data_IF_488132675608
#
_entry.id   IF_488132675608
#
_cell.length_a   1.000
_cell.length_b   1.000
_cell.length_c   1.000
_cell.angle_alpha   90.00
_cell.angle_beta   90.00
_cell.angle_gamma   90.00
#
_symmetry.space_group_name_H-M   'P 1'
#
loop_
_entity.id
_entity.type
_entity.pdbx_description
1 polymer ?
#
# COMPACT_ATOMS: atom_id res chain seq x y z
N UNK A 1 1.69 37.79 15.41
CA UNK A 1 0.16 37.15 15.04
C UNK A 1 0.84 36.44 14.11
N UNK A 2 0.12 35.11 13.97
CA UNK A 2 0.46 33.91 13.12
C UNK A 2 0.28 34.71 11.78
N UNK A 3 1.21 34.17 11.05
CA UNK A 3 1.30 34.59 9.71
C UNK A 3 1.08 32.95 8.97
N UNK A 4 0.41 33.24 7.59
CA UNK A 4 0.02 31.86 6.87
C UNK A 4 0.29 32.52 5.61
N UNK A 5 1.43 31.68 4.51
CA UNK A 5 2.02 31.67 3.64
C UNK A 5 1.00 32.13 2.15
N UNK A 6 0.36 30.51 2.17
CA UNK A 6 -0.97 30.66 0.95
C UNK A 6 -2.06 29.91 2.30
N UNK A 7 -3.18 30.47 2.85
CA UNK A 7 -4.46 30.08 3.51
C UNK A 7 -5.57 28.90 3.08
N UNK A 8 -5.06 29.05 1.41
CA UNK A 8 -5.97 28.04 0.66
C UNK A 8 -5.31 27.00 -0.15
N UNK A 9 -4.38 26.27 0.04
CA UNK A 9 -3.75 25.15 -0.42
C UNK A 9 -3.01 24.50 0.92
N UNK A 10 -2.60 23.15 0.58
CA UNK A 10 -2.38 22.29 1.10
C UNK A 10 -1.17 21.28 0.87
N UNK A 11 -0.22 20.89 1.21
CA UNK A 11 0.39 20.14 0.50
C UNK A 11 0.27 18.52 0.80
N UNK A 12 0.10 17.61 -0.26
CA UNK A 12 0.12 16.16 0.45
C UNK A 12 1.39 15.63 0.50
N UNK A 13 1.37 14.80 2.00
CA UNK A 13 2.79 14.17 2.40
C UNK A 13 3.21 13.88 0.53
N UNK A 14 3.12 12.43 0.77
CA UNK A 14 3.32 11.86 -0.54
C UNK A 14 2.17 11.76 -1.40
N UNK A 15 2.48 10.89 -2.95
CA UNK A 15 1.63 10.48 -3.14
C UNK A 15 2.56 9.50 -4.24
N UNK A 16 1.96 8.06 -3.78
CA UNK A 16 2.44 6.83 -5.00
C UNK A 16 2.06 6.10 -6.04
N UNK A 17 1.86 5.49 -6.96
CA UNK A 17 1.02 4.47 -7.67
C UNK A 17 1.74 3.72 -7.84
N UNK A 18 0.94 1.90 -7.87
CA UNK A 18 1.59 1.03 -8.53
C UNK A 18 0.25 0.23 -9.35
N UNK A 19 1.19 -0.05 -10.54
CA UNK A 19 -0.09 -0.72 -11.71
C UNK A 19 0.22 -2.04 -11.69
N UNK A 20 -1.05 -2.45 -12.39
CA UNK A 20 -0.81 -4.01 -12.81
C UNK A 20 0.39 -4.47 -13.95
N UNK A 21 0.57 -5.37 -14.52
CA UNK A 21 1.55 -5.89 -15.47
C UNK A 21 1.33 -5.63 -16.63
N UNK A 22 -0.03 -5.29 -17.31
CA UNK A 22 -0.80 -4.73 -18.67
C UNK A 22 -1.42 -3.14 -18.28
N UNK A 23 -0.97 -2.58 -16.98
CA UNK A 23 -1.05 -1.24 -17.05
C UNK A 23 -2.76 -0.81 -17.10
N UNK A 24 -3.39 -2.01 -17.00
CA UNK A 24 -5.11 -1.98 -16.90
C UNK A 24 -5.72 -1.18 -15.79
N UNK A 25 -4.80 -1.22 -14.05
CA UNK A 25 -5.51 -1.45 -13.30
C UNK A 25 -4.32 -0.66 -12.20
N UNK A 26 -4.76 0.41 -11.86
CA UNK A 26 -3.64 1.05 -10.74
C UNK A 26 -4.70 1.26 -9.54
N UNK A 27 -3.55 1.26 -8.49
CA UNK A 27 -3.62 1.61 -7.05
C UNK A 27 -2.78 2.93 -6.57
N UNK A 28 -3.74 4.21 -6.65
CA UNK A 28 -3.12 5.52 -6.12
C UNK A 28 -3.27 5.52 -4.76
N UNK A 29 -2.67 5.68 -4.24
CA UNK A 29 -1.98 5.93 -2.70
C UNK A 29 -1.58 7.20 -2.47
N UNK A 30 -2.97 8.15 -2.05
CA UNK A 30 -2.47 9.46 -1.24
C UNK A 30 -2.25 9.58 0.38
N UNK A 31 -1.19 9.67 0.97
CA UNK A 31 -0.82 9.96 2.00
C UNK A 31 -2.09 11.86 2.39
N UNK A 32 -2.65 11.53 3.37
CA UNK A 32 -3.02 13.00 3.25
C UNK A 32 -2.53 13.79 4.88
N UNK A 33 -2.40 15.22 4.58
CA UNK A 33 -2.48 16.43 5.72
C UNK A 33 -3.81 16.58 6.70
N UNK A 34 -4.89 16.25 5.85
CA UNK A 34 -5.75 16.67 6.57
C UNK A 34 -7.57 15.15 6.66
N UNK A 35 -7.41 14.94 7.29
CA UNK A 35 -8.40 13.74 7.42
C UNK A 35 -9.55 14.30 6.51
N UNK A 36 -10.49 15.88 7.27
CA UNK A 36 -11.81 16.22 6.54
C UNK A 36 -11.54 16.20 5.13
N UNK A 37 -10.47 16.59 4.16
CA UNK A 37 -10.26 16.75 2.93
C UNK A 37 -9.96 15.46 2.66
N UNK A 38 -9.97 14.73 3.08
CA UNK A 38 -9.96 13.26 2.29
C UNK A 38 -10.49 12.27 2.57
N UNK A 39 -11.40 12.44 3.67
CA UNK A 39 -13.18 12.08 3.30
C UNK A 39 -13.98 12.63 2.24
N UNK A 40 -13.93 13.82 2.12
CA UNK A 40 -14.64 15.11 1.51
C UNK A 40 -14.04 13.95 -0.01
N UNK A 41 -12.41 14.02 0.00
CA UNK A 41 -12.35 13.56 -1.79
C UNK A 41 -12.71 12.35 -2.02
N UNK A 42 -12.90 11.21 -0.77
CA UNK A 42 -13.00 9.42 -1.13
C UNK A 42 -14.17 9.58 -1.24
N UNK A 43 -15.35 10.21 -0.64
CA UNK A 43 -16.71 10.35 -1.14
C UNK A 43 -17.20 11.01 -2.76
N UNK A 44 -16.46 11.96 -3.10
CA UNK A 44 -16.68 12.44 -4.16
C UNK A 44 -16.00 11.84 -5.30
N UNK A 45 -15.06 11.62 -5.16
CA UNK A 45 -13.82 11.15 -6.15
C UNK A 45 -14.45 9.22 -6.52
N UNK A 46 -14.83 8.55 -5.53
CA UNK A 46 -15.52 7.43 -5.66
C UNK A 46 -16.67 7.83 -6.93
N UNK A 47 -17.17 8.60 -7.23
CA UNK A 47 -18.45 8.81 -8.35
C UNK A 47 -17.91 8.87 -9.54
N UNK A 48 -16.06 9.22 -9.91
CA UNK A 48 -16.08 8.77 -10.88
C UNK A 48 -15.50 7.65 -11.68
N UNK A 49 -15.98 7.18 -13.24
CA UNK A 49 -16.47 6.10 -13.52
C UNK A 49 -15.08 5.46 -13.58
N UNK A 50 -14.06 5.83 -13.75
CA UNK A 50 -12.59 5.13 -13.59
C UNK A 50 -12.57 4.33 -12.07
N UNK A 51 -12.97 5.16 -10.97
CA UNK A 51 -12.84 4.72 -9.59
C UNK A 51 -13.11 3.29 -9.39
N UNK A 52 -12.69 2.14 -9.53
CA UNK A 52 -13.17 1.13 -8.84
C UNK A 52 -14.28 0.69 -7.27
N UNK A 53 -12.82 1.39 -6.45
CA UNK A 53 -13.56 1.42 -5.16
C UNK A 53 -12.11 2.39 -4.41
N UNK A 54 -12.68 2.91 -3.09
CA UNK A 54 -11.83 3.48 -2.57
C UNK A 54 -11.70 3.31 -0.69
N UNK A 55 -10.09 3.02 -0.03
CA UNK A 55 -10.50 2.79 0.83
C UNK A 55 -9.32 3.85 1.83
N UNK A 56 -9.51 4.07 2.95
CA UNK A 56 -8.95 4.69 3.87
C UNK A 56 -7.82 4.27 5.18
N UNK A 57 -6.73 3.93 4.79
CA UNK A 57 -5.70 3.17 5.64
C UNK A 57 -4.90 3.40 6.54
N UNK A 58 -4.89 3.89 8.01
CA UNK A 58 -4.46 4.85 8.76
C UNK A 58 -4.37 6.58 8.29
N UNK A 59 -3.12 6.75 7.64
CA UNK A 59 -3.40 8.37 6.59
C UNK A 59 -3.36 8.43 5.67
N UNK A 60 -3.47 7.06 4.46
CA UNK A 60 -3.31 7.15 3.73
C UNK A 60 -5.16 7.03 2.87
N UNK A 61 -5.28 7.55 1.58
CA UNK A 61 -6.50 7.08 1.10
C UNK A 61 -6.30 6.63 -0.17
N UNK A 62 -6.59 5.49 -0.79
CA UNK A 62 -6.34 3.90 -1.70
C UNK A 62 -7.66 4.56 -2.99
N UNK A 63 -7.13 4.27 -4.12
CA UNK A 63 -8.46 4.32 -4.92
C UNK A 63 -7.72 3.12 -5.66
N UNK A 64 -8.75 2.47 -6.06
CA UNK A 64 -8.49 1.27 -7.14
C UNK A 64 -8.66 2.01 -8.55
N UNK A 65 -8.22 2.04 -9.01
CA UNK A 65 -8.51 2.81 -10.55
C UNK A 65 -7.92 1.44 -11.66
N UNK A 66 -9.25 2.19 -13.00
CA UNK A 66 -9.41 1.59 -14.57
C UNK A 66 -8.67 2.20 -15.05
N UNK A 67 -7.35 2.18 -16.21
CA UNK A 67 -6.90 3.02 -17.24
C UNK A 67 -7.21 3.32 -17.79
N UNK A 68 -7.73 4.41 -18.55
CA UNK A 68 -8.71 5.04 -19.50
C UNK A 68 -8.39 6.57 -19.68
N UNK A 69 -9.89 6.99 -20.07
CA UNK A 69 -10.40 8.58 -20.10
C UNK A 69 -11.74 8.93 -19.77
N UNK A 70 -12.78 9.47 -19.22
CA UNK A 70 -13.84 9.60 -19.10
C UNK A 70 -13.92 11.28 -18.71
N UNK A 71 -15.34 11.78 -19.30
CA UNK A 71 -15.58 13.27 -18.82
C UNK A 71 -17.00 12.99 -17.75
N UNK A 72 -16.38 13.67 -17.01
CA UNK A 72 -16.80 14.24 -15.31
C UNK A 72 -18.25 14.92 -15.86
N UNK A 73 -19.27 14.42 -15.14
CA UNK A 73 -20.26 15.09 -15.34
C UNK A 73 -20.54 16.34 -14.14
N UNK A 74 -19.13 16.65 -13.69
CA UNK A 74 -19.16 17.92 -12.39
C UNK A 74 -20.65 18.79 -12.33
N UNK A 75 -20.73 18.62 -11.11
CA UNK A 75 -21.79 19.04 -10.15
C UNK A 75 -21.20 19.71 -9.25
N UNK A 76 -21.69 20.99 -8.77
CA UNK A 76 -21.53 21.87 -7.33
C UNK A 76 -22.23 21.08 -6.89
N UNK A 77 -21.48 20.76 -5.45
CA UNK A 77 -22.28 20.02 -3.94
C UNK A 77 -22.65 18.60 -4.08
N UNK A 78 -22.42 18.46 -5.13
CA UNK A 78 -23.08 16.58 -5.73
C UNK A 78 -21.92 16.14 -6.38
N UNK A 79 -21.08 16.45 -7.10
CA UNK A 79 -20.30 15.73 -7.76
C UNK A 79 -19.25 16.63 -8.27
N UNK A 80 -18.26 17.79 -7.43
CA UNK A 80 -17.77 18.60 -7.41
C UNK A 80 -16.48 18.63 -7.95
N UNK A 81 -16.13 17.55 -7.93
CA UNK A 81 -14.32 16.47 -8.34
C UNK A 81 -14.36 15.37 -8.33
N UNK A 82 -13.22 14.97 -9.31
CA UNK A 82 -13.07 13.46 -9.32
C UNK A 82 -11.78 13.29 -9.95
N UNK A 83 -12.02 11.87 -10.65
CA UNK A 83 -10.75 11.47 -11.29
C UNK A 83 -11.29 11.13 -12.83
N UNK A 84 -10.35 12.14 -13.89
CA UNK A 84 -10.99 11.90 -15.40
C UNK A 84 -10.66 11.07 -15.94
N UNK A 85 -9.01 10.89 -15.69
CA UNK A 85 -7.92 10.15 -16.41
C UNK A 85 -6.78 9.40 -15.77
N UNK A 86 -6.80 8.34 -16.09
CA UNK A 86 -5.40 7.25 -15.95
C UNK A 86 -4.95 6.85 -17.27
N UNK A 87 -3.36 7.50 -17.07
CA UNK A 87 -2.58 6.88 -18.10
C UNK A 87 -1.35 6.05 -17.37
N UNK A 88 -1.27 5.27 -18.26
CA UNK A 88 0.14 3.98 -17.85
C UNK A 88 0.63 3.91 -19.03
N UNK A 89 1.93 4.64 -18.82
CA UNK A 89 3.55 3.72 -19.92
C UNK A 89 4.11 3.33 -19.20
N UNK A 90 5.29 2.90 -19.74
CA UNK A 90 5.86 1.60 -19.27
C UNK A 90 6.59 2.41 -18.19
N UNK A 91 6.85 3.54 -17.79
CA UNK A 91 8.22 4.26 -16.84
C UNK A 91 7.26 5.35 -15.73
N UNK A 92 5.67 6.02 -16.19
CA UNK A 92 4.84 6.96 -15.87
C UNK A 92 3.33 6.38 -15.42
N UNK A 93 2.96 6.75 -14.66
CA UNK A 93 2.12 6.81 -14.18
C UNK A 93 0.97 8.49 -14.03
N UNK A 94 -0.04 8.35 -15.14
CA UNK A 94 -0.34 9.68 -15.31
C UNK A 94 -1.83 10.07 -15.00
N UNK A 95 -2.16 10.50 -13.73
CA UNK A 95 -3.84 10.70 -13.20
C UNK A 95 -3.79 12.21 -13.37
N UNK A 96 -5.15 12.21 -13.70
CA UNK A 96 -6.34 13.80 -14.38
C UNK A 96 -7.22 13.99 -13.50
N UNK A 97 -7.08 14.59 -12.79
CA UNK A 97 -8.04 15.39 -11.73
C UNK A 97 -8.62 16.29 -12.45
N UNK A 98 -10.03 16.52 -12.15
CA UNK A 98 -11.08 17.62 -12.56
C UNK A 98 -11.70 18.24 -11.55
N UNK A 99 -12.06 19.42 -10.94
CA UNK A 99 -12.94 19.96 -10.04
C UNK A 99 -13.54 21.51 -10.13
N UNK A 100 -14.78 21.43 -10.12
CA UNK A 100 -15.42 22.97 -9.73
C UNK A 100 -15.54 23.96 -8.86
N UNK A 101 -15.08 25.26 -8.97
CA UNK A 101 -15.14 25.74 -7.30
C UNK A 101 -13.71 25.38 -6.48
N UNK A 102 -14.64 25.18 -4.99
CA UNK A 102 -13.14 24.57 -4.05
C UNK A 102 -13.04 23.77 -4.31
N UNK A 103 -13.66 22.23 -5.20
CA UNK A 103 -13.13 20.67 -5.70
C UNK A 103 -11.85 20.95 -6.44
N UNK A 104 -11.59 22.17 -7.20
CA UNK A 104 -10.73 22.19 -8.05
C UNK A 104 -9.50 22.91 -7.28
N UNK A 105 -9.71 23.23 -6.37
CA UNK A 105 -8.54 23.26 -5.71
C UNK A 105 -7.58 22.36 -5.52
N UNK A 106 -8.72 21.74 -4.47
CA UNK A 106 -8.11 20.09 -4.14
C UNK A 106 -7.63 19.11 -5.46
N UNK A 107 -8.06 19.35 -6.33
CA UNK A 107 -8.03 18.82 -7.35
C UNK A 107 -6.62 19.48 -8.45
N UNK A 108 -5.76 20.72 -7.91
CA UNK A 108 -5.14 20.73 -8.89
C UNK A 108 -4.09 21.32 -8.00
N UNK A 109 -3.75 22.28 -6.76
CA UNK A 109 -2.73 22.85 -6.60
C UNK A 109 -2.00 22.02 -5.09
N UNK A 110 -2.97 21.40 -4.68
CA UNK A 110 -2.97 20.41 -3.46
C UNK A 110 -1.88 18.88 -3.35
N UNK A 111 -1.99 18.48 -4.58
CA UNK A 111 -1.48 17.30 -5.18
C UNK A 111 0.06 17.45 -5.83
N UNK A 112 0.01 18.80 -6.49
CA UNK A 112 1.30 19.33 -7.70
C UNK A 112 2.68 19.19 -6.91
N UNK A 113 2.75 19.37 -5.88
CA UNK A 113 4.46 19.34 -5.34
C UNK A 113 4.52 17.90 -3.92
N UNK A 114 3.28 17.13 -4.02
CA UNK A 114 3.69 16.20 -3.45
C UNK A 114 5.06 15.15 -3.26
N UNK A 115 5.72 14.81 -2.47
CA UNK A 115 6.56 13.57 -2.54
C UNK A 115 6.22 12.52 -3.41
N UNK A 116 7.36 12.13 -4.58
CA UNK A 116 6.52 11.04 -5.01
C UNK A 116 6.02 11.99 -6.90
N UNK A 117 5.35 13.19 -6.83
CA UNK A 117 5.05 13.67 -8.07
C UNK A 117 6.27 13.87 -9.07
N UNK A 118 6.61 13.34 -9.82
CA UNK A 118 7.61 13.45 -11.11
C UNK A 118 7.24 14.83 -11.38
N UNK A 119 6.33 15.37 -12.33
CA UNK A 119 6.00 16.31 -12.79
C UNK A 119 4.55 16.85 -12.99
N UNK A 120 3.71 18.04 -12.90
CA UNK A 120 2.63 18.10 -12.87
C UNK A 120 2.21 19.35 -13.52
N UNK A 121 1.18 19.41 -14.39
CA UNK A 121 0.64 20.82 -15.21
C UNK A 121 -1.08 20.96 -14.05
N UNK A 122 -1.05 22.16 -14.08
CA UNK A 122 -2.78 22.56 -13.39
C UNK A 122 -3.16 23.80 -13.98
N UNK A 123 -4.48 23.91 -14.34
CA UNK A 123 -5.09 25.12 -14.61
C UNK A 123 -5.36 25.86 -13.69
N UNK A 124 -5.08 27.22 -13.85
CA UNK A 124 -5.31 28.26 -12.87
C UNK A 124 -6.87 27.97 -11.78
N UNK A 125 -7.12 27.70 -10.60
CA UNK A 125 -8.07 27.36 -9.70
C UNK A 125 -8.41 28.60 -9.02
N UNK A 126 -10.14 28.13 -8.53
CA UNK A 126 -10.57 29.11 -8.25
C UNK A 126 -11.98 29.90 -8.72
N UNK A 127 -12.48 30.28 -7.69
CA UNK A 127 -14.29 31.43 -8.11
C UNK A 127 -15.06 30.68 -9.35
N UNK A 128 -15.35 29.59 -8.65
CA UNK A 128 -16.51 28.62 -9.46
C UNK A 128 -16.25 28.29 -10.58
N UNK A 129 -14.99 28.37 -11.40
CA UNK A 129 -14.67 28.29 -12.68
C UNK A 129 -14.40 26.27 -12.42
N UNK A 130 -14.51 25.35 -13.71
CA UNK A 130 -13.78 24.09 -13.37
C UNK A 130 -12.20 24.20 -13.94
N UNK A 131 -11.19 23.69 -13.36
CA UNK A 131 -9.95 23.40 -13.41
C UNK A 131 -9.61 21.69 -13.26
N UNK A 132 -8.68 21.63 -14.45
CA UNK A 132 -8.06 20.19 -13.87
C UNK A 132 -6.44 20.52 -13.50
N UNK A 133 -6.30 19.54 -12.92
CA UNK A 133 -4.50 19.26 -13.12
C UNK A 133 -4.50 17.26 -13.41
N UNK A 134 -2.84 17.29 -13.36
CA UNK A 134 -2.67 16.01 -14.38
C UNK A 134 -1.22 15.86 -13.12
N UNK A 135 -0.90 14.87 -12.49
CA UNK A 135 0.20 14.45 -12.40
C UNK A 135 1.00 13.54 -12.49
N UNK A 136 2.17 13.08 -13.06
CA UNK A 136 2.83 12.01 -13.48
C UNK A 136 3.84 11.79 -12.14
N UNK A 137 3.63 10.27 -11.72
CA UNK A 137 4.15 9.51 -10.84
C UNK A 137 5.53 8.24 -11.73
N UNK A 138 6.46 7.98 -10.62
CA UNK A 138 7.09 5.97 -11.09
C UNK A 138 6.03 5.40 -11.54
N UNK A 139 6.01 4.48 -12.69
CA UNK A 139 5.71 2.70 -12.71
C UNK A 139 6.03 2.37 -11.66
N UNK A 140 5.45 2.17 -10.75
CA UNK A 140 6.35 0.96 -9.71
C UNK A 140 5.31 -0.15 -9.41
N UNK A 141 5.88 -1.17 -9.17
CA UNK A 141 5.39 -2.39 -8.95
C UNK A 141 5.44 -2.83 -7.42
N UNK A 142 3.89 -3.38 -6.86
CA UNK A 142 3.95 -4.17 -5.79
C UNK A 142 5.15 -4.70 -4.97
N UNK A 143 5.62 -4.91 -4.17
CA UNK A 143 6.38 -5.76 -3.38
C UNK A 143 5.94 -5.80 -1.93
N UNK A 144 5.28 -7.24 -1.44
CA UNK A 144 5.00 -7.79 -0.31
C UNK A 144 6.22 -8.57 0.39
N UNK A 145 6.65 -7.76 1.46
CA UNK A 145 7.45 -8.90 2.44
C UNK A 145 6.76 -9.39 3.61
N UNK A 146 6.86 -10.38 3.70
CA UNK A 146 6.18 -11.86 4.99
C UNK A 146 7.54 -11.66 6.21
N UNK A 147 7.32 -11.83 6.92
CA UNK A 147 8.55 -11.66 7.75
C UNK A 147 7.74 -12.89 9.01
N UNK A 148 8.19 -13.97 9.71
CA UNK A 148 7.86 -13.89 11.34
C UNK A 148 9.45 -14.69 11.89
N UNK A 149 8.98 -15.29 12.80
CA UNK A 149 10.12 -16.04 13.87
C UNK A 149 11.62 -15.51 13.88
N UNK A 150 11.58 -14.07 14.13
CA UNK A 150 13.11 -13.45 14.16
C UNK A 150 13.44 -12.91 15.64
N UNK A 151 12.20 -13.17 16.55
CA UNK A 151 12.87 -12.68 18.14
C UNK A 151 12.68 -14.55 19.05
N UNK A 152 13.57 -14.10 20.10
CA UNK A 152 13.61 -14.75 21.01
C UNK A 152 12.63 -14.60 22.28
N UNK A 153 12.47 -15.92 23.19
CA UNK A 153 11.58 -15.99 24.74
C UNK A 153 11.72 -14.68 25.19
N UNK A 154 13.06 -14.25 25.21
CA UNK A 154 13.92 -13.21 26.08
C UNK A 154 14.25 -11.93 25.21
N UNK A 155 14.47 -11.70 23.91
CA UNK A 155 15.00 -10.72 23.22
C UNK A 155 14.53 -10.93 21.95
N UNK A 156 14.01 -9.33 21.61
CA UNK A 156 13.46 -8.82 20.39
C UNK A 156 12.01 -8.72 20.30
N UNK A 157 11.52 -8.09 18.83
CA UNK A 157 10.05 -8.51 18.44
C UNK A 157 10.23 -8.58 16.72
N UNK A 158 9.31 -9.41 16.43
CA UNK A 158 9.46 -9.45 14.97
C UNK A 158 8.81 -7.79 13.96
N UNK A 159 8.03 -7.45 14.42
CA UNK A 159 7.60 -6.40 13.79
C UNK A 159 7.92 -4.65 14.06
N UNK A 160 8.91 -4.85 14.99
CA UNK A 160 10.14 -3.86 15.36
C UNK A 160 10.97 -4.04 14.45
N UNK A 161 11.49 -4.99 14.15
CA UNK A 161 12.24 -5.25 13.52
C UNK A 161 12.38 -5.11 11.86
N UNK A 162 10.99 -5.84 11.78
CA UNK A 162 10.49 -5.60 9.73
C UNK A 162 9.90 -4.23 9.71
N UNK A 163 9.90 -3.63 10.95
CA UNK A 163 9.14 -1.58 10.72
C UNK A 163 10.40 -1.30 10.36
N UNK A 164 11.81 -1.68 11.40
CA UNK A 164 13.24 -0.87 11.24
C UNK A 164 13.42 -1.28 9.79
N UNK A 165 13.39 -1.94 9.70
CA UNK A 165 14.38 -2.49 8.07
C UNK A 165 13.65 -1.91 7.18
N UNK A 166 12.73 -1.93 7.22
CA UNK A 166 11.75 -1.14 6.00
C UNK A 166 11.58 0.18 5.50
N UNK A 167 11.75 0.80 6.97
CA UNK A 167 12.45 2.21 6.80
C UNK A 167 14.01 2.70 6.64
N UNK A 168 14.56 1.39 6.80
CA UNK A 168 16.27 1.76 6.33
C UNK A 168 16.26 1.70 4.78
N UNK A 169 15.61 0.56 4.04
CA UNK A 169 16.13 0.16 2.50
C UNK A 169 14.66 1.08 2.03
N UNK A 170 14.08 2.13 2.65
CA UNK A 170 13.49 3.14 1.54
C UNK A 170 14.55 3.92 0.91
N UNK A 171 13.45 4.51 -0.38
CA UNK A 171 14.75 5.29 -1.25
C UNK A 171 13.65 5.89 -2.09
N UNK A 172 14.29 6.98 -3.17
CA UNK A 172 12.86 7.25 -4.18
C UNK A 172 12.40 6.76 -4.95
N UNK A 173 13.11 5.73 -5.12
CA UNK A 173 12.96 4.12 -6.33
C UNK A 173 11.88 3.89 -5.48
N UNK A 174 12.10 3.55 -3.79
CA UNK A 174 11.21 2.14 -3.45
C UNK A 174 10.91 2.94 -2.14
N UNK A 175 9.36 2.91 -2.10
CA UNK A 175 8.65 3.68 -1.31
C UNK A 175 7.51 2.67 -0.35
N UNK A 176 8.55 2.48 1.23
CA UNK A 176 7.66 1.96 1.92
C UNK A 176 6.09 2.43 2.61
N UNK A 177 4.78 1.86 1.96
CA UNK A 177 4.25 2.19 2.16
C UNK A 177 3.60 1.52 3.59
N UNK A 178 3.48 0.84 3.81
CA UNK A 178 2.97 0.37 5.22
C UNK A 178 3.24 -0.92 5.83
N UNK A 179 2.85 -1.61 6.99
CA UNK A 179 3.29 -2.95 7.67
C UNK A 179 1.81 -3.16 8.32
N UNK A 180 1.41 -4.62 8.53
CA UNK A 180 0.80 -5.04 9.04
C UNK A 180 0.95 -5.84 9.92
N UNK A 181 0.49 -6.32 11.10
CA UNK A 181 0.86 -6.91 11.96
C UNK A 181 -0.26 -8.39 12.06
N UNK A 182 0.20 -9.72 11.89
CA UNK A 182 -0.91 -10.48 11.63
C UNK A 182 -1.20 -11.64 12.66
N UNK A 183 -1.45 -11.57 13.46
CA UNK A 183 -2.52 -12.59 14.34
C UNK A 183 -2.75 -13.87 14.04
N UNK A 184 -1.62 -15.17 13.97
CA UNK A 184 -1.91 -16.22 13.76
C UNK A 184 -2.44 -17.26 14.81
N UNK A 185 -2.87 -18.62 14.04
CA UNK A 185 -3.30 -19.77 15.01
C UNK A 185 -1.94 -19.81 16.46
N UNK A 186 -2.08 -19.90 17.53
CA UNK A 186 -1.31 -20.54 18.72
C UNK A 186 -0.89 -21.44 18.51
N UNK A 187 0.43 -21.81 17.67
CA UNK A 187 0.92 -23.47 17.86
C UNK A 187 2.08 -23.33 19.15
N UNK A 188 2.42 -24.39 19.82
CA UNK A 188 3.25 -25.16 20.88
C UNK A 188 4.12 -24.85 20.78
N UNK A 189 5.16 -24.40 19.24
CA UNK A 189 6.01 -23.86 19.71
C UNK A 189 6.72 -21.96 19.06
N UNK A 190 5.28 -21.41 19.21
CA UNK A 190 5.08 -19.58 19.14
C UNK A 190 6.33 -19.21 20.04
N UNK A 191 6.42 -18.15 19.28
CA UNK A 191 6.53 -17.09 20.70
C UNK A 191 5.39 -16.53 20.97
N UNK A 192 5.52 -15.68 22.41
CA UNK A 192 4.45 -15.12 23.15
C UNK A 192 3.12 -15.07 22.27
N UNK A 193 3.72 -14.34 21.33
CA UNK A 193 2.24 -13.80 20.70
C UNK A 193 1.50 -14.40 18.81
N UNK A 194 2.84 -15.30 18.57
CA UNK A 194 2.18 -16.13 17.26
C UNK A 194 2.13 -15.36 16.01
N UNK A 195 2.69 -13.83 15.68
CA UNK A 195 2.51 -12.72 15.21
C UNK A 195 3.43 -12.95 13.36
N UNK A 196 3.15 -13.09 12.65
CA UNK A 196 3.89 -12.80 10.99
C UNK A 196 3.24 -11.47 10.54
N UNK A 197 4.75 -10.54 10.12
CA UNK A 197 4.30 -9.66 9.77
C UNK A 197 4.86 -9.25 8.25
N UNK A 198 3.58 -8.54 7.76
CA UNK A 198 3.59 -7.98 5.84
C UNK A 198 3.72 -6.46 5.78
N UNK A 199 5.43 -6.17 5.22
CA UNK A 199 5.59 -4.96 4.76
C UNK A 199 5.58 -4.95 3.09
N UNK A 200 4.88 -3.91 2.79
CA UNK A 200 3.87 -3.36 1.57
C UNK A 200 4.88 -2.86 0.64
N UNK A 201 5.62 -2.42 -0.55
CA UNK A 201 6.22 -1.67 -0.73
C UNK A 201 5.64 -1.41 -2.33
N UNK A 202 5.94 0.27 -2.72
CA UNK A 202 6.41 0.59 -4.26
C UNK A 202 7.05 0.43 -4.68
N UNK A 203 7.71 0.06 -5.26
CA UNK A 203 9.08 0.03 -6.33
C UNK A 203 9.57 -0.16 -7.55
N UNK A 204 10.16 0.79 -8.20
CA UNK A 204 10.74 0.37 -9.59
C UNK A 204 12.07 -0.50 -9.61
N UNK A 205 12.48 -0.68 -8.39
CA UNK A 205 13.31 -1.61 -8.45
C UNK A 205 13.75 -3.00 -7.04
N UNK A 206 12.68 -4.16 -7.85
CA UNK A 206 12.22 -5.28 -6.74
C UNK A 206 12.78 -6.36 -6.58
N UNK A 207 14.18 -6.09 -7.21
CA UNK A 207 15.51 -7.07 -6.57
C UNK A 207 16.16 -6.84 -5.35
N UNK A 208 16.85 -5.05 -5.76
CA UNK A 208 17.42 -4.60 -5.01
C UNK A 208 16.53 -4.21 -3.63
N UNK A 209 15.50 -3.79 -3.47
CA UNK A 209 14.67 -4.15 -2.36
C UNK A 209 14.78 -5.27 -1.63
N UNK A 210 14.54 -6.53 -2.65
CA UNK A 210 14.57 -7.73 -1.47
C UNK A 210 15.85 -8.15 -1.09
N UNK A 211 16.69 -8.00 -1.74
CA UNK A 211 18.17 -8.13 -1.67
C UNK A 211 19.01 -7.44 0.09
N UNK A 212 18.67 -6.26 -0.10
CA UNK A 212 18.78 -5.43 1.29
C UNK A 212 17.40 -5.21 1.93
N UNK A 213 16.81 -5.77 1.81
CA UNK A 213 15.98 -6.15 2.99
C UNK A 213 16.34 -7.50 3.89
N UNK A 214 16.86 -8.62 2.35
CA UNK A 214 17.28 -9.95 3.34
C UNK A 214 18.09 -9.56 4.12
N UNK A 215 19.33 -8.79 3.58
CA UNK A 215 20.84 -8.61 4.44
C UNK A 215 20.60 -7.97 5.69
N UNK A 216 19.53 -7.42 5.84
CA UNK A 216 19.53 -6.85 7.27
C UNK A 216 18.83 -7.74 7.92
N UNK A 217 17.94 -8.26 7.72
CA UNK A 217 16.66 -9.51 7.96
C UNK A 217 17.92 -10.27 8.31
N UNK A 218 18.96 -10.68 7.83
CA UNK A 218 19.93 -11.92 8.64
C UNK A 218 20.55 -11.53 9.14
N UNK A 219 20.81 -10.12 9.37
CA UNK A 219 22.34 -9.37 10.27
C UNK A 219 21.49 -9.42 11.74
N UNK A 220 20.11 -8.98 11.54
CA UNK A 220 19.75 -8.85 12.81
C UNK A 220 18.35 -9.55 13.03
N UNK A 221 17.99 -10.70 12.47
CA UNK A 221 17.12 -11.77 13.39
C UNK A 221 18.03 -12.42 14.71
N UNK A 222 17.37 -12.85 15.68
CA UNK A 222 17.80 -12.90 16.53
C UNK A 222 17.19 -14.90 16.54
N UNK A 223 16.31 -15.02 15.72
CA UNK A 223 16.52 -16.92 15.09
C UNK A 223 16.85 -17.56 14.07
N UNK A 224 17.23 -18.68 14.28
CA UNK A 224 17.53 -19.46 13.51
C UNK A 224 16.57 -19.92 12.18
N UNK A 225 15.33 -19.71 12.72
CA UNK A 225 14.12 -20.29 12.58
C UNK A 225 13.29 -19.63 11.63
N UNK A 226 13.85 -18.21 11.46
CA UNK A 226 13.65 -17.10 10.39
C UNK A 226 12.89 -17.49 9.29
N UNK A 227 11.72 -16.73 8.68
CA UNK A 227 10.73 -17.24 7.41
C UNK A 227 11.08 -15.36 6.94
N UNK A 228 11.03 -15.64 5.63
CA UNK A 228 11.06 -14.49 4.56
C UNK A 228 10.36 -15.10 3.35
N UNK A 229 9.43 -14.44 3.36
CA UNK A 229 8.57 -14.43 2.09
C UNK A 229 8.16 -13.20 1.10
N UNK A 230 8.01 -13.53 -0.35
CA UNK A 230 8.47 -12.01 -1.12
C UNK A 230 7.42 -12.45 -2.11
N UNK A 231 5.94 -11.88 -1.98
CA UNK A 231 4.95 -11.25 -3.31
C UNK A 231 5.32 -10.34 -3.90
N UNK A 232 5.52 -10.36 -5.24
CA UNK A 232 5.00 -9.46 -6.22
C UNK A 232 4.52 -10.10 -7.38
N UNK A 233 3.48 -8.35 -7.33
CA UNK A 233 2.64 -8.27 -8.68
C UNK A 233 1.55 -7.40 -8.06
N UNK A 234 0.20 -7.04 -8.52
CA UNK A 234 -0.70 -6.23 -8.50
C UNK A 234 -1.64 -7.01 -7.10
N UNK A 235 -2.23 -7.94 -6.54
CA UNK A 235 -2.55 -8.54 -5.60
C UNK A 235 -2.77 -9.78 -5.31
N UNK A 236 -2.42 -9.81 -4.15
CA UNK A 236 -1.92 -11.33 -3.37
C UNK A 236 -2.89 -12.25 -3.50
N UNK A 237 -4.40 -12.13 -3.86
CA UNK A 237 -5.15 -12.53 -3.43
C UNK A 237 -5.38 -14.12 -3.51
N UNK A 238 -4.32 -14.88 -4.38
CA UNK A 238 -3.77 -16.33 -5.08
C UNK A 238 -3.47 -16.93 -3.36
N UNK A 239 -2.96 -16.27 -2.49
CA UNK A 239 -2.51 -16.28 -1.03
C UNK A 239 -3.96 -16.38 0.12
N UNK A 240 -4.57 -15.91 -0.42
CA UNK A 240 -6.03 -15.41 1.05
C UNK A 240 -6.19 -16.93 1.34
N UNK A 241 -6.32 -18.02 0.40
CA UNK A 241 -6.71 -19.52 0.78
C UNK A 241 -5.66 -19.81 1.62
N UNK A 242 -4.63 -19.87 1.54
CA UNK A 242 -3.09 -20.31 2.48
C UNK A 242 -3.14 -19.30 3.58
N UNK A 243 -3.32 -18.33 3.37
CA UNK A 243 -3.46 -16.98 5.23
C UNK A 243 -4.46 -17.69 5.78
N UNK A 244 -5.81 -17.86 5.78
CA UNK A 244 -6.91 -18.50 6.60
C UNK A 244 -6.56 -19.55 6.98
N UNK A 245 -5.85 -20.29 5.82
CA UNK A 245 -5.87 -21.57 6.63
C UNK A 245 -4.59 -21.89 8.29
N UNK A 246 -3.69 -20.75 7.54
CA UNK A 246 -2.88 -20.82 8.96
C UNK A 246 -3.38 -19.95 10.23
N UNK A 247 -4.14 -19.44 9.94
CA UNK A 247 -4.75 -18.55 10.95
C UNK A 247 -5.84 -19.27 11.58
N UNK A 248 -6.19 -20.46 10.68
CA UNK A 248 -7.57 -21.37 11.61
C UNK A 248 -7.09 -22.45 12.25
N UNK A 249 -5.64 -22.81 11.90
CA UNK A 249 -4.63 -24.12 12.68
C UNK A 249 -4.15 -24.16 11.98
N UNK A 250 -3.08 -25.04 12.60
CA UNK A 250 -1.55 -25.76 12.09
C UNK A 250 -1.79 -26.33 10.59
N UNK A 251 -1.00 -25.83 9.85
CA UNK A 251 -0.89 -26.59 8.45
C UNK A 251 0.78 -26.92 8.08
N UNK A 252 0.41 -27.92 7.22
CA UNK A 252 1.32 -28.88 6.61
C UNK A 252 2.65 -28.40 6.08
N UNK A 253 3.87 -28.57 5.44
CA UNK A 253 4.45 -28.30 4.50
C UNK A 253 3.81 -28.48 3.16
N UNK A 254 3.36 -29.34 2.70
CA UNK A 254 2.64 -29.79 1.76
C UNK A 254 1.42 -28.57 1.46
N UNK A 255 1.40 -27.90 2.53
CA UNK A 255 0.10 -26.41 2.30
C UNK A 255 0.90 -25.58 1.37
N UNK A 256 2.37 -25.18 2.47
CA UNK A 256 2.86 -24.39 1.59
C UNK A 256 3.27 -24.55 -0.06
N UNK A 257 3.91 -25.75 -0.03
CA UNK A 257 4.04 -25.97 -1.54
C UNK A 257 3.02 -25.42 -2.54
N UNK A 258 1.45 -25.46 -2.03
CA UNK A 258 0.06 -25.01 -3.02
C UNK A 258 0.41 -23.62 -3.57
N UNK A 259 1.19 -22.50 -2.78
CA UNK A 259 1.41 -21.64 -2.79
C UNK A 259 3.27 -20.79 -3.70
N UNK A 260 3.92 -21.71 -3.87
CA UNK A 260 5.23 -21.53 -3.83
C UNK A 260 5.25 -21.18 -5.30
N UNK A 261 4.01 -21.13 -6.34
CA UNK A 261 4.63 -20.43 -7.52
C UNK A 261 3.61 -18.83 -7.20
N UNK A 262 3.66 -18.74 -6.48
CA UNK A 262 2.72 -17.10 -5.94
C UNK A 262 4.07 -16.43 -4.88
N UNK A 263 5.01 -16.96 -4.92
CA UNK A 263 5.97 -16.03 -3.31
C UNK A 263 7.29 -16.86 -4.02
N UNK A 264 8.29 -16.05 -3.56
CA UNK A 264 9.84 -15.68 -3.83
C UNK A 264 10.33 -16.22 -2.01
N UNK A 265 10.62 -17.76 -2.04
CA UNK A 265 11.08 -18.30 -0.56
C UNK A 265 12.48 -17.73 -0.14
N UNK A 266 13.08 -16.31 0.84
CA UNK A 266 14.37 -15.83 0.78
C UNK A 266 14.95 -16.42 2.26
N UNK A 267 13.99 -16.93 2.94
CA UNK A 267 14.73 -17.68 4.37
C UNK A 267 13.63 -19.02 4.25
N UNK A 268 14.02 -20.00 4.67
CA UNK A 268 12.90 -21.00 4.74
C UNK A 268 13.11 -21.50 6.24
N UNK A 269 13.32 -20.33 7.26
CA UNK A 269 13.20 -21.38 8.64
C UNK A 269 11.86 -21.60 8.96
N UNK A 270 11.41 -22.17 9.92
CA UNK A 270 10.27 -22.81 10.32
C UNK A 270 9.17 -21.15 10.04
N UNK A 271 9.77 -20.04 10.65
CA UNK A 271 8.98 -19.01 10.33
C UNK A 271 8.08 -18.61 8.65
N UNK A 272 8.60 -19.47 8.21
CA UNK A 272 8.19 -19.02 6.37
C UNK A 272 6.78 -19.39 6.23
N UNK A 273 6.03 -20.32 7.48
CA UNK A 273 4.91 -20.00 7.14
C UNK A 273 3.76 -19.04 7.13
N UNK A 274 4.52 -18.72 8.44
CA UNK A 274 3.73 -17.56 8.99
C UNK A 274 4.40 -15.93 8.26
N UNK A 275 5.21 -16.08 7.69
CA UNK A 275 5.71 -15.06 6.71
C UNK A 275 5.33 -15.19 5.02
N UNK A 276 4.72 -16.47 4.99
CA UNK A 276 3.86 -16.56 3.56
C UNK A 276 2.67 -16.25 3.77
N UNK A 277 2.32 -16.58 4.92
CA UNK A 277 0.61 -16.78 5.13
C UNK A 277 0.40 -15.06 5.87
N UNK A 278 1.36 -14.15 6.08
CA UNK A 278 1.06 -12.60 6.05
C UNK A 278 0.28 -11.58 5.42
N UNK A 279 1.13 -12.12 4.43
CA UNK A 279 1.61 -11.75 2.68
C UNK A 279 0.00 -11.15 2.40
N UNK A 280 -1.25 -11.88 2.07
CA UNK A 280 -2.57 -11.76 1.84
C UNK A 280 -3.07 -10.88 2.64
N UNK A 281 -2.70 -10.56 4.01
CA UNK A 281 -3.69 -9.80 4.51
C UNK A 281 -2.97 -8.44 4.92
N UNK A 282 -2.00 -7.55 4.18
CA UNK A 282 -1.29 -6.62 3.83
C UNK A 282 -2.44 -5.43 3.31
N UNK A 283 -2.61 -4.69 4.98
CA UNK A 283 -4.15 -3.58 5.16
C UNK A 283 -5.44 -4.14 5.15
N UNK A 284 -4.88 -5.22 5.69
CA UNK A 284 -6.77 -5.63 5.97
C UNK A 284 -6.21 -5.76 7.19
N UNK A 285 -6.44 -4.92 8.30
CA UNK A 285 -5.89 -4.55 9.91
C UNK A 285 -6.84 -5.85 10.11
N UNK A 286 -8.20 -5.66 10.25
CA UNK A 286 -9.37 -6.26 10.83
C UNK A 286 -8.97 -7.92 10.61
N UNK A 287 -9.23 -8.38 9.45
CA UNK A 287 -8.72 -9.86 9.20
C UNK A 287 -7.43 -9.97 9.93
N UNK A 288 -6.49 -8.93 9.87
CA UNK A 288 -4.90 -9.62 10.34
C UNK A 288 -4.45 -9.57 11.51
N UNK A 289 -5.71 -8.96 12.16
CA UNK A 289 -5.51 -9.40 13.70
C UNK A 289 -7.09 -10.00 14.48
N UNK A 290 -7.90 -10.40 13.72
CA UNK A 290 -8.79 -11.35 14.51
C UNK A 290 -8.13 -12.46 14.49
N UNK A 291 -8.16 -13.47 16.16
CA UNK A 291 -8.03 -14.40 16.56
C UNK A 291 -8.82 -15.05 15.56
N UNK A 292 -9.02 -17.02 15.24
CA UNK A 292 -9.62 -17.56 15.19
C UNK A 292 -9.12 -18.41 16.33
N UNK A 293 -10.21 -19.22 16.71
CA UNK A 293 -10.47 -20.64 18.19
C UNK A 293 -9.83 -21.55 17.11
N UNK A 294 -10.23 -21.85 16.29
CA UNK A 294 -10.14 -23.61 15.69
C UNK A 294 -11.38 -23.79 15.85
N UNK A 295 -12.47 -23.35 16.09
CA UNK A 295 -13.87 -23.42 16.08
C UNK A 295 -14.43 -22.97 14.66
N UNK A 296 -15.11 -23.22 14.04
CA UNK A 296 -15.93 -23.24 12.74
C UNK A 296 -17.27 -22.37 13.38
#
# INVERSE_FOLDING_TARGET
>A
MANISDPYSIRYPEICAVADENGTTVELIEEFACTGGAMWAGHNYQKSPLVQSVRVVGNTQRFLLSAGEEDLPLEGSYFPAGIAAVEVTDNEIGITYRGVGGGGVGATVCRAEAAGVIRSKSDPCGGGREAGAQIWLPRRERVIIGVDDTDTPEEGATWTLAHNIAEAVETPETRYISHTIVQLFPVPYRTKNCVGVACEFATSEPEMLVHAYEELLREYTLSDETGMAVFRGFSPAPLMNYGWKVKRGEVTKSDLNEIREHIEIRMEGRGIIGAAAAIPFATRYKEALSICTGET
#
